data_IF_317814418028
#
_entry.id   IF_317814418028
#
_cell.length_a   1.000
_cell.length_b   1.000
_cell.length_c   1.000
_cell.angle_alpha   90.00
_cell.angle_beta   90.00
_cell.angle_gamma   90.00
#
_symmetry.space_group_name_H-M   'P 1'
#
loop_
_entity.id
_entity.type
_entity.pdbx_description
1 polymer ?
#
# COMPACT_ATOMS: atom_id res chain seq x y z
N UNK A 1 -14.70 16.44 22.90
CA UNK A 1 -14.87 15.68 20.98
C UNK A 1 -13.88 14.78 21.16
N UNK A 2 -14.60 13.69 20.01
CA UNK A 2 -13.93 12.62 20.13
C UNK A 2 -12.49 13.03 18.86
N UNK A 3 -11.27 12.37 19.07
CA UNK A 3 -10.70 12.18 18.05
C UNK A 3 -11.18 11.50 16.63
N UNK A 4 -10.37 12.12 15.17
CA UNK A 4 -10.82 11.58 14.02
C UNK A 4 -9.58 10.96 13.64
N UNK A 5 -9.63 10.82 12.04
CA UNK A 5 -8.88 10.21 11.21
C UNK A 5 -8.40 10.87 10.31
N UNK A 6 -6.73 11.05 9.95
CA UNK A 6 -6.35 11.78 8.22
C UNK A 6 -7.12 10.75 7.60
N UNK A 7 -7.15 11.75 6.15
CA UNK A 7 -7.84 10.96 4.97
C UNK A 7 -6.73 9.46 4.30
N UNK A 8 -5.36 9.99 4.61
CA UNK A 8 -4.66 9.03 3.74
C UNK A 8 -4.04 7.99 4.58
N UNK A 9 -3.13 8.49 5.39
CA UNK A 9 -2.47 7.37 6.32
C UNK A 9 -2.60 7.23 7.87
N UNK A 10 -4.18 7.61 7.89
CA UNK A 10 -5.05 7.28 9.07
C UNK A 10 -4.47 7.83 10.08
N UNK A 11 -4.07 8.51 10.10
CA UNK A 11 -3.05 9.56 11.70
C UNK A 11 -3.95 9.77 12.45
N UNK A 12 -4.10 9.47 13.70
CA UNK A 12 -5.13 10.10 15.08
C UNK A 12 -4.74 11.82 15.00
N UNK A 13 -5.90 12.38 14.52
CA UNK A 13 -6.41 13.96 14.63
C UNK A 13 -6.83 14.06 15.96
N UNK A 14 -6.01 14.45 16.71
CA UNK A 14 -6.41 14.88 18.15
C UNK A 14 -7.25 15.80 18.54
N UNK A 15 -8.74 15.52 19.11
CA UNK A 15 -9.39 16.54 19.75
C UNK A 15 -8.77 17.25 20.76
N UNK A 16 -8.72 18.51 20.72
CA UNK A 16 -8.41 19.48 21.90
C UNK A 16 -9.51 18.86 23.28
N UNK A 17 -8.01 18.87 24.47
CA UNK A 17 -9.06 18.67 25.50
C UNK A 17 -8.92 17.08 25.98
N UNK A 18 -8.90 15.65 25.06
CA UNK A 18 -9.03 14.84 25.23
C UNK A 18 -7.67 14.35 24.95
N UNK A 19 -7.82 12.91 25.27
CA UNK A 19 -6.29 12.24 25.39
C UNK A 19 -5.45 11.97 26.74
N UNK A 20 -6.22 13.16 27.70
CA UNK A 20 -5.34 13.36 28.69
C UNK A 20 -4.56 11.89 29.53
N UNK A 21 -3.30 11.93 29.53
CA UNK A 21 -2.35 11.02 30.23
C UNK A 21 -1.90 9.97 28.79
N UNK A 22 -2.39 10.07 27.61
CA UNK A 22 -1.98 9.31 26.41
C UNK A 22 -1.66 10.17 24.81
N UNK A 23 -1.81 11.76 25.32
CA UNK A 23 -1.47 11.94 23.69
C UNK A 23 -0.05 12.04 23.50
N UNK A 24 0.93 11.77 24.33
CA UNK A 24 2.11 11.60 23.98
C UNK A 24 2.34 10.00 23.35
N UNK A 25 1.58 9.13 23.35
CA UNK A 25 1.45 7.93 22.59
C UNK A 25 1.04 7.93 21.11
N UNK A 26 -0.38 8.56 21.10
CA UNK A 26 -0.80 8.85 20.27
C UNK A 26 0.06 9.87 18.97
N UNK A 27 1.06 10.89 19.51
CA UNK A 27 1.76 11.75 18.80
C UNK A 27 2.65 10.89 18.28
N UNK A 28 3.57 9.90 19.23
CA UNK A 28 5.01 9.26 18.63
C UNK A 28 3.99 7.84 18.03
N UNK A 29 3.30 7.12 17.88
CA UNK A 29 2.54 6.31 16.95
C UNK A 29 2.30 6.96 15.31
N UNK A 30 1.53 8.52 15.54
CA UNK A 30 1.88 9.15 14.52
C UNK A 30 2.60 9.53 13.48
N UNK A 31 4.18 9.57 14.63
CA UNK A 31 5.56 9.90 13.94
C UNK A 31 6.03 8.40 13.26
N UNK A 32 6.03 6.89 14.20
CA UNK A 32 5.83 6.26 13.09
C UNK A 32 4.91 5.66 11.98
N UNK A 33 3.84 6.40 11.88
CA UNK A 33 3.00 5.98 10.38
C UNK A 33 4.00 6.90 9.59
N UNK A 34 4.36 8.18 9.84
CA UNK A 34 5.07 8.51 8.45
C UNK A 34 5.94 8.35 8.20
N UNK A 35 7.00 7.89 9.80
CA UNK A 35 7.85 7.17 9.74
C UNK A 35 7.82 5.50 8.26
N UNK A 36 7.01 5.42 8.42
CA UNK A 36 6.60 4.40 7.94
C UNK A 36 6.52 4.50 6.11
N UNK A 37 6.02 5.64 6.36
CA UNK A 37 5.25 5.99 4.93
C UNK A 37 6.12 6.62 4.01
N UNK A 38 7.23 7.32 4.58
CA UNK A 38 8.47 7.75 3.95
C UNK A 38 9.65 6.82 3.93
N UNK A 39 9.96 6.13 4.34
CA UNK A 39 11.04 4.63 4.98
C UNK A 39 10.65 3.56 5.21
N UNK A 40 9.30 3.32 5.03
CA UNK A 40 9.18 1.72 5.87
C UNK A 40 9.40 0.79 4.76
N UNK A 41 9.79 -0.20 5.00
CA UNK A 41 9.53 -1.24 4.18
C UNK A 41 8.69 -2.36 4.79
N UNK A 42 8.05 -3.07 3.67
CA UNK A 42 7.45 -4.48 4.47
C UNK A 42 7.71 -5.76 3.15
N UNK A 43 7.77 -7.37 3.74
CA UNK A 43 7.58 -8.13 3.13
C UNK A 43 6.00 -8.59 3.10
N UNK A 44 5.31 -8.98 2.58
CA UNK A 44 3.77 -9.54 2.74
C UNK A 44 3.91 -10.81 1.70
N UNK A 45 3.59 -12.14 2.16
CA UNK A 45 3.46 -13.06 1.90
C UNK A 45 2.07 -12.95 0.82
N UNK A 46 1.68 -13.37 -0.14
CA UNK A 46 0.26 -13.38 -1.06
C UNK A 46 -0.26 -14.78 -0.65
N UNK A 47 -1.35 -15.08 -0.32
CA UNK A 47 -2.16 -16.33 -1.08
C UNK A 47 -2.05 -16.59 -2.52
N UNK A 48 -1.28 -18.05 -3.02
CA UNK A 48 -1.19 -18.21 -3.85
C UNK A 48 -2.14 -18.07 -5.16
N UNK A 49 -4.01 -18.27 -4.89
CA UNK A 49 -4.50 -17.76 -6.06
C UNK A 49 -5.46 -16.79 -5.35
N UNK A 50 -5.34 -16.07 -4.51
CA UNK A 50 -6.27 -14.95 -3.84
C UNK A 50 -5.64 -13.80 -3.82
N UNK A 51 -4.42 -14.12 -3.39
CA UNK A 51 -3.38 -12.95 -3.36
C UNK A 51 -3.17 -12.18 -1.84
N UNK A 52 -3.65 -10.57 -2.10
CA UNK A 52 -3.59 -10.50 -0.49
C UNK A 52 -4.13 -8.83 -0.65
N UNK A 53 -4.51 -8.36 0.53
CA UNK A 53 -4.98 -7.03 1.16
C UNK A 53 -4.00 -6.53 1.95
N UNK A 54 -4.09 -5.04 1.66
CA UNK A 54 -2.80 -4.39 2.38
C UNK A 54 -4.05 -3.52 3.28
N UNK A 55 -3.77 -3.63 4.55
CA UNK A 55 -4.04 -2.69 5.59
C UNK A 55 -3.58 -1.20 6.02
N UNK A 56 -5.02 -0.71 6.51
CA UNK A 56 -4.42 0.86 6.71
C UNK A 56 -5.28 1.11 8.13
N UNK A 57 -4.93 0.84 9.02
CA UNK A 57 -5.65 0.87 10.40
C UNK A 57 -5.70 1.69 10.87
N UNK A 58 -6.94 2.57 11.37
CA UNK A 58 -6.95 3.87 12.07
C UNK A 58 -5.97 4.42 13.07
N UNK A 59 -4.92 5.02 12.99
CA UNK A 59 -4.27 5.56 14.22
C UNK A 59 -3.46 4.70 14.59
N UNK A 60 -2.78 3.64 13.80
CA UNK A 60 -1.63 2.18 13.79
C UNK A 60 -0.54 2.39 12.56
N UNK A 61 0.07 1.76 13.06
CA UNK A 61 0.85 1.07 11.84
C UNK A 61 0.32 -0.23 11.38
N UNK A 62 0.64 -0.36 9.94
CA UNK A 62 -0.02 -1.46 9.04
C UNK A 62 0.76 -1.10 7.91
N UNK A 63 0.66 -2.72 7.42
CA UNK A 63 1.21 -3.08 6.27
C UNK A 63 1.01 -2.05 5.25
N UNK A 64 0.29 -1.74 4.49
CA UNK A 64 -0.48 -0.86 3.77
C UNK A 64 0.22 0.37 3.83
N UNK A 65 1.06 1.01 4.95
CA UNK A 65 1.56 2.33 5.31
C UNK A 65 2.78 2.39 4.82
N UNK A 66 3.69 1.24 4.31
CA UNK A 66 5.04 1.37 4.14
C UNK A 66 5.08 1.45 2.68
N UNK A 67 6.11 2.37 2.62
CA UNK A 67 6.54 2.98 1.04
C UNK A 67 6.84 1.94 0.20
N UNK A 68 7.85 1.15 0.62
CA UNK A 68 8.07 0.04 0.18
C UNK A 68 7.50 -1.27 0.43
N UNK A 69 6.34 -1.98 -1.08
CA UNK A 69 6.17 -3.51 -0.19
C UNK A 69 6.57 -4.33 -1.07
N UNK A 70 7.10 -5.59 -0.59
CA UNK A 70 7.67 -6.33 -1.35
C UNK A 70 6.77 -7.97 -1.11
N UNK A 71 6.05 -7.97 -2.33
CA UNK A 71 5.44 -9.36 -2.12
C UNK A 71 5.89 -10.53 -2.92
N UNK A 72 5.77 -11.58 -1.86
CA UNK A 72 6.62 -12.53 -1.91
C UNK A 72 6.13 -13.30 -1.70
N UNK A 73 6.09 -15.44 -2.30
CA UNK A 73 5.52 -16.34 -1.93
C UNK A 73 5.79 -16.56 -3.65
N UNK A 74 4.92 -18.52 -3.64
CA UNK A 74 4.61 -19.21 -4.70
C UNK A 74 3.09 -18.70 -5.28
N UNK A 75 2.90 -18.01 -6.39
CA UNK A 75 1.68 -18.35 -7.06
C UNK A 75 1.06 -19.07 -7.81
N UNK A 76 0.69 -19.58 -7.75
CA UNK A 76 -0.03 -20.54 -8.95
C UNK A 76 -1.70 -20.33 -9.85
N UNK A 77 -2.03 -19.12 -9.40
CA UNK A 77 -2.80 -18.75 -10.44
C UNK A 77 -3.04 -16.89 -10.66
N UNK A 78 -3.12 -16.29 -11.49
CA UNK A 78 -3.63 -15.07 -11.55
C UNK A 78 -3.66 -14.63 -10.12
N UNK A 79 -3.28 -13.23 -9.62
CA UNK A 79 -3.93 -12.56 -7.81
C UNK A 79 -3.88 -11.34 -8.26
N UNK A 80 -4.52 -10.78 -7.35
CA UNK A 80 -4.83 -9.24 -6.92
C UNK A 80 -4.35 -8.97 -5.74
N UNK A 81 -3.84 -7.81 -5.41
CA UNK A 81 -3.36 -7.05 -4.00
C UNK A 81 -4.36 -6.22 -4.25
N UNK A 82 -5.18 -5.51 -3.35
CA UNK A 82 -6.44 -5.10 -2.79
C UNK A 82 -5.46 -3.96 -2.03
N UNK A 83 -5.78 -2.46 -2.36
CA UNK A 83 -5.40 -1.26 -1.92
C UNK A 83 -6.90 -0.87 -1.17
N UNK A 84 -6.83 0.05 -0.14
CA UNK A 84 -8.08 0.45 0.14
C UNK A 84 -7.97 1.52 -0.91
N UNK A 85 -9.43 1.77 -1.29
CA UNK A 85 -10.29 2.71 -1.60
C UNK A 85 -10.03 4.28 -0.79
N UNK A 86 -10.54 5.10 -0.98
CA UNK A 86 -10.48 6.65 -0.69
C UNK A 86 -8.82 6.91 0.22
N UNK A 87 -8.03 6.37 -0.33
CA UNK A 87 -6.27 6.51 -0.02
C UNK A 87 -5.87 6.71 -0.63
N UNK A 88 -5.43 7.61 -0.50
CA UNK A 88 -4.26 8.46 -1.97
C UNK A 88 -3.19 8.41 -1.34
N UNK A 89 -2.21 7.61 -2.12
CA UNK A 89 -0.58 7.69 -1.84
C UNK A 89 -0.10 6.72 -3.10
N UNK A 90 1.10 7.34 -2.67
CA UNK A 90 2.16 6.36 -3.82
C UNK A 90 3.07 5.14 -3.14
N UNK A 91 2.89 4.29 -3.71
CA UNK A 91 3.59 3.24 -3.62
C UNK A 91 4.89 2.36 -4.22
N UNK A 92 5.72 1.93 -3.72
CA UNK A 92 6.77 1.26 -4.23
C UNK A 92 6.99 -0.37 -4.36
N UNK A 93 6.21 -0.79 -5.38
CA UNK A 93 5.70 -2.47 -5.15
C UNK A 93 6.31 -3.18 -6.05
N UNK A 94 7.21 -4.14 -5.14
CA UNK A 94 8.12 -5.41 -5.78
C UNK A 94 7.43 -6.54 -6.08
N UNK A 95 7.10 -6.93 -6.78
CA UNK A 95 6.58 -8.14 -7.26
C UNK A 95 8.13 -9.41 -7.27
N UNK A 96 7.83 -10.12 -6.16
CA UNK A 96 9.29 -11.15 -5.55
C UNK A 96 8.06 -12.72 -5.67
N UNK A 97 6.92 -12.35 -6.53
CA UNK A 97 6.51 -13.88 -6.35
C UNK A 97 6.95 -14.86 -7.04
N UNK A 98 7.19 -16.25 -7.08
CA UNK A 98 7.44 -17.02 -7.91
C UNK A 98 6.51 -17.50 -8.69
N UNK A 99 6.16 -18.06 -10.15
CA UNK A 99 5.36 -18.72 -10.77
C UNK A 99 4.94 -17.42 -11.74
N UNK A 100 4.48 -17.48 -13.22
CA UNK A 100 4.22 -17.54 -14.17
C UNK A 100 3.01 -17.12 -14.63
N UNK A 101 2.22 -16.33 -13.55
CA UNK A 101 0.95 -15.10 -13.34
C UNK A 101 1.10 -14.15 -13.13
N UNK A 102 -0.23 -13.41 -13.25
CA UNK A 102 -0.13 -11.87 -13.55
C UNK A 102 -0.36 -11.36 -11.50
N UNK A 103 0.10 -10.72 -11.35
CA UNK A 103 -0.30 -9.74 -10.05
C UNK A 103 -0.47 -8.49 -10.74
N UNK A 104 -1.85 -8.41 -9.86
CA UNK A 104 -2.54 -7.08 -10.22
C UNK A 104 -2.72 -5.90 -8.66
N UNK A 105 -2.15 -5.26 -8.88
CA UNK A 105 -2.29 -4.07 -7.36
C UNK A 105 -3.78 -3.24 -8.35
N UNK A 106 -4.52 -2.76 -7.16
CA UNK A 106 -5.42 -2.29 -7.46
C UNK A 106 -6.49 -2.18 -6.43
N UNK A 107 -7.53 -1.10 -6.15
CA UNK A 107 -8.48 -0.67 -5.15
C UNK A 107 -9.75 -1.96 -5.56
N UNK A 108 -10.39 -1.71 -4.38
CA UNK A 108 -11.97 -3.25 -4.93
C UNK A 108 -12.39 -2.62 -6.20
N UNK A 109 -12.75 -1.03 -6.28
CA UNK A 109 -13.77 -1.07 -7.79
C UNK A 109 -12.33 -0.59 -9.11
N UNK A 110 -10.99 0.02 -8.75
CA UNK A 110 -10.28 -0.24 -9.78
C UNK A 110 -9.76 -1.05 -11.17
N UNK A 111 -9.22 -0.60 -11.90
CA UNK A 111 -8.68 -1.56 -12.95
C UNK A 111 -7.19 -2.19 -12.82
N UNK A 112 -6.57 -1.35 -12.26
CA UNK A 112 -5.09 -1.65 -10.83
C UNK A 112 -3.90 -1.79 -12.09
N UNK A 113 -2.44 -2.10 -11.39
CA UNK A 113 -1.49 -2.11 -12.44
C UNK A 113 -1.26 -3.64 -12.26
N UNK A 114 -1.08 -3.63 -13.66
CA UNK A 114 -0.74 -5.45 -13.74
C UNK A 114 0.99 -5.49 -14.01
N UNK A 115 1.48 -6.51 -13.33
CA UNK A 115 2.46 -7.28 -13.49
C UNK A 115 2.33 -8.49 -14.55
N UNK A 116 3.18 -8.52 -15.88
CA UNK A 116 3.17 -9.55 -16.59
C UNK A 116 3.24 -11.00 -16.03
N UNK A 117 3.32 -12.25 -16.35
CA UNK A 117 3.58 -13.69 -16.06
C UNK A 117 4.88 -13.37 -15.99
N UNK A 118 5.76 -12.75 -16.42
CA UNK A 118 7.05 -12.69 -16.41
C UNK A 118 7.99 -11.85 -16.01
N UNK A 119 7.17 -10.63 -15.37
CA UNK A 119 7.50 -9.35 -15.15
C UNK A 119 7.50 -9.17 -13.28
N UNK A 120 8.52 -9.28 -13.04
CA UNK A 120 8.89 -9.70 -11.77
C UNK A 120 9.94 -8.43 -11.42
N UNK A 121 9.52 -7.64 -10.24
CA UNK A 121 10.56 -6.37 -9.92
C UNK A 121 9.98 -5.47 -9.62
N UNK A 122 10.41 -3.86 -9.77
CA UNK A 122 9.61 -2.65 -8.99
C UNK A 122 8.91 -1.92 -9.76
N UNK A 123 7.88 -1.20 -9.03
CA UNK A 123 7.25 -0.47 -9.60
C UNK A 123 6.75 0.38 -8.67
N UNK A 124 6.39 1.81 -9.26
CA UNK A 124 5.89 2.98 -8.57
C UNK A 124 4.42 3.22 -8.75
N UNK A 125 4.01 2.94 -8.15
CA UNK A 125 1.75 2.75 -8.30
C UNK A 125 1.54 4.15 -7.56
N UNK A 126 0.63 4.79 -7.88
CA UNK A 126 0.01 5.82 -7.68
C UNK A 126 -1.35 5.70 -7.65
N UNK A 127 -2.13 5.55 -6.50
CA UNK A 127 -3.30 5.17 -5.77
C UNK A 127 -4.21 6.48 -5.92
N UNK A 128 -5.01 7.20 -6.80
CA UNK A 128 -6.09 8.64 -6.94
C UNK A 128 -7.43 8.79 -6.31
N UNK A 129 -7.10 7.41 -5.19
CA UNK A 129 -8.37 6.75 -4.30
C UNK A 129 -9.56 5.97 -4.97
N UNK A 130 -9.32 5.80 -6.35
CA UNK A 130 -9.90 4.97 -6.69
C UNK A 130 -9.89 4.44 -8.24
N UNK A 131 -8.59 4.19 -8.36
CA UNK A 131 -7.35 3.81 -9.94
C UNK A 131 -6.31 3.98 -9.39
N UNK A 132 -4.90 3.07 -9.68
CA UNK A 132 -3.70 2.97 -9.38
C UNK A 132 -3.20 3.24 -11.06
N UNK A 133 -2.32 3.66 -10.81
CA UNK A 133 -1.33 4.43 -11.89
C UNK A 133 -0.01 4.48 -11.96
N UNK A 134 0.85 3.87 -12.63
CA UNK A 134 2.62 3.51 -12.90
C UNK A 134 2.93 4.66 -13.58
N UNK A 135 4.17 5.17 -13.04
CA UNK A 135 5.34 5.69 -13.59
C UNK A 135 5.08 5.43 -15.05
N UNK A 136 5.03 6.43 -15.89
CA UNK A 136 5.02 5.96 -17.29
C UNK A 136 6.05 6.05 -18.02
N UNK A 137 7.50 6.63 -17.45
CA UNK A 137 8.68 6.43 -17.85
C UNK A 137 8.70 4.49 -17.58
N UNK A 138 8.10 4.04 -16.91
CA UNK A 138 8.82 2.51 -16.66
C UNK A 138 8.06 1.60 -18.05
N UNK A 139 6.72 1.93 -17.95
CA UNK A 139 6.14 1.42 -19.28
C UNK A 139 6.30 1.53 -20.45
N UNK A 140 6.79 2.68 -20.84
CA UNK A 140 7.12 3.22 -22.10
C UNK A 140 8.10 3.02 -23.23
N UNK A 141 7.74 1.82 -23.95
CA UNK A 141 8.45 1.30 -25.18
C UNK A 141 9.36 2.64 -25.87
N UNK A 142 10.30 2.00 -25.73
CA UNK A 142 11.60 3.22 -26.70
C UNK A 142 10.99 3.09 -27.71
N UNK A 143 10.29 4.47 -28.31
CA UNK A 143 10.09 4.98 -29.93
C UNK A 143 11.60 5.51 -30.47
N UNK A 144 12.35 5.07 -31.77
CA UNK A 144 13.02 5.10 -32.35
C UNK A 144 12.78 6.24 -33.31
#
# INVERSE_FOLDING_TARGET
MANSTSANLKLTVQATGENSGTWGQITNTNLLILEQAIGGYSAVTVNATTGASLTFSNGAVSNGKDAVIKLTGTITGNIDVIVPDSVEKVYVIENATSGAFTVTVKTTSGTGVTWGTTDKGKKMVYSDRSEEHTSELQSRPHIS
#
